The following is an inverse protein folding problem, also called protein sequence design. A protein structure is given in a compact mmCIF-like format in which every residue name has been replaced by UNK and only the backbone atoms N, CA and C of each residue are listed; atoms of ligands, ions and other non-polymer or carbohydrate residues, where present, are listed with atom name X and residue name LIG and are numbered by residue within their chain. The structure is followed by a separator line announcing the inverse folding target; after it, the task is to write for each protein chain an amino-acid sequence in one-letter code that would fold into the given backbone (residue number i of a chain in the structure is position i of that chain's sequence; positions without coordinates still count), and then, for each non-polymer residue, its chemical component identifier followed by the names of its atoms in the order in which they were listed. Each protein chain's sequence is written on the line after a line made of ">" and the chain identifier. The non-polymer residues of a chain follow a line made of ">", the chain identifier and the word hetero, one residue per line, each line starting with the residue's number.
data_IF_037067720395
#
_entry.id   IF_037067720395
#
_cell.length_a   1.000
_cell.length_b   1.000
_cell.length_c   1.000
_cell.angle_alpha   90.00
_cell.angle_beta   90.00
_cell.angle_gamma   90.00
#
_symmetry.space_group_name_H-M   'P 1'
#
loop_
_entity.id
_entity.type
_entity.pdbx_description
1 polymer ?
#
# COMPACT_ATOMS: atom_id res chain seq x y z
N UNK A 1 -9.84 -5.68 22.61
CA UNK A 1 -9.53 -6.59 21.62
C UNK A 1 -8.78 -5.17 20.59
N UNK A 2 -8.98 -3.75 20.89
CA UNK A 2 -8.82 -2.30 20.47
C UNK A 2 -6.69 -3.01 20.18
N UNK A 3 -6.24 -3.40 21.60
CA UNK A 3 -4.49 -3.19 21.23
C UNK A 3 -4.16 -4.15 19.77
N UNK A 4 -4.92 -5.00 19.38
CA UNK A 4 -4.56 -5.64 18.33
C UNK A 4 -4.77 -4.88 17.15
N UNK A 5 -5.92 -4.57 17.06
CA UNK A 5 -6.33 -3.90 15.77
C UNK A 5 -5.16 -2.67 15.56
N UNK A 6 -4.55 -1.84 16.38
CA UNK A 6 -3.53 -1.35 16.31
C UNK A 6 -2.13 -1.57 15.90
N UNK A 7 -1.86 -2.72 16.82
CA UNK A 7 -0.71 -3.43 16.52
C UNK A 7 -0.78 -3.84 15.00
N UNK A 8 -1.94 -4.73 14.43
CA UNK A 8 -2.21 -4.72 12.81
C UNK A 8 -1.66 -3.92 12.28
N UNK A 9 -2.48 -2.42 11.80
CA UNK A 9 -2.35 -1.21 11.54
C UNK A 9 -0.89 -0.82 11.69
N UNK A 10 -0.01 -1.15 12.86
CA UNK A 10 0.92 -0.56 12.72
C UNK A 10 1.91 -1.34 11.99
N UNK A 11 2.14 -2.65 11.62
CA UNK A 11 2.59 -3.89 11.17
C UNK A 11 2.75 -3.90 9.89
N UNK A 12 1.23 -3.25 9.22
CA UNK A 12 0.70 -3.23 7.64
C UNK A 12 1.81 -1.83 7.18
N UNK A 13 1.38 -0.91 7.74
CA UNK A 13 2.24 0.44 7.40
C UNK A 13 3.59 0.29 7.27
N UNK A 14 4.11 -0.21 8.58
CA UNK A 14 5.66 -0.64 9.14
C UNK A 14 6.53 -1.64 7.85
N UNK A 15 5.66 -2.24 7.56
CA UNK A 15 5.91 -3.76 6.57
C UNK A 15 6.09 -3.11 5.38
N UNK A 16 5.34 -1.72 5.11
CA UNK A 16 5.22 -1.27 3.46
C UNK A 16 6.19 -0.09 3.59
N UNK A 17 6.79 0.60 4.45
CA UNK A 17 7.55 1.57 4.51
C UNK A 17 8.96 1.11 4.79
N UNK A 18 8.85 -0.17 4.84
CA UNK A 18 10.57 -0.85 5.44
C UNK A 18 10.95 -1.61 3.79
N UNK A 19 9.98 -2.08 3.19
CA UNK A 19 9.85 -2.96 1.86
C UNK A 19 10.36 -1.70 0.83
N UNK A 20 9.92 -0.59 0.90
CA UNK A 20 10.26 0.33 -0.04
C UNK A 20 11.98 0.91 0.44
N UNK A 21 11.68 1.67 1.47
CA UNK A 21 12.90 2.05 2.17
C UNK A 21 14.06 1.53 2.07
N UNK A 22 13.65 -0.25 3.17
CA UNK A 22 14.91 -0.75 3.26
C UNK A 22 15.33 -1.85 2.65
N UNK A 23 14.00 -2.51 1.88
CA UNK A 23 14.52 -3.91 0.82
C UNK A 23 15.02 -2.95 -0.52
N UNK A 24 14.18 -2.12 -1.12
CA UNK A 24 14.59 -1.49 -2.52
C UNK A 24 15.61 -0.61 -2.55
N UNK A 25 15.57 0.36 -1.17
CA UNK A 25 16.76 0.83 -1.08
C UNK A 25 18.53 0.05 -1.01
N UNK A 26 18.15 -1.11 -0.12
CA UNK A 26 19.39 -1.67 -0.08
C UNK A 26 19.53 -2.28 -1.37
N UNK A 27 18.28 -3.11 -2.13
CA UNK A 27 18.54 -3.75 -3.50
C UNK A 27 19.20 -2.87 -4.58
N UNK A 28 18.89 -1.64 -4.57
CA UNK A 28 19.67 -0.36 -5.39
C UNK A 28 20.92 -0.18 -5.43
N UNK A 29 21.39 -0.11 -3.90
CA UNK A 29 23.05 -0.02 -3.60
C UNK A 29 23.78 -1.44 -4.22
N UNK A 30 22.78 -2.34 -3.90
CA UNK A 30 23.76 -3.98 -3.90
C UNK A 30 23.72 -4.16 -5.92
N UNK A 31 22.82 -3.69 -6.35
CA UNK A 31 22.30 -4.21 -7.94
C UNK A 31 21.70 -2.70 -8.43
N UNK A 32 22.24 -1.85 -9.07
CA UNK A 32 21.51 -0.78 -9.41
C UNK A 32 19.77 -1.16 -10.35
N UNK A 33 18.63 -0.53 -9.50
CA UNK A 33 17.63 -0.98 -10.33
C UNK A 33 17.73 0.25 -11.48
N UNK A 34 17.55 -0.31 -13.02
CA UNK A 34 17.12 0.71 -14.02
C UNK A 34 16.23 0.21 -14.44
N UNK A 35 15.08 1.72 -14.26
CA UNK A 35 13.74 1.61 -14.63
C UNK A 35 13.38 2.23 -15.73
N UNK A 36 13.27 1.65 -16.76
CA UNK A 36 13.36 2.31 -18.23
C UNK A 36 11.91 2.55 -18.26
N UNK A 37 10.60 2.11 -18.01
CA UNK A 37 9.57 3.01 -17.81
C UNK A 37 8.31 2.85 -16.84
N UNK A 38 8.05 3.78 -16.09
CA UNK A 38 7.31 3.43 -14.89
C UNK A 38 6.28 4.28 -15.46
N UNK A 39 5.07 2.84 -15.12
CA UNK A 39 3.96 2.64 -15.62
C UNK A 39 3.08 4.30 -14.68
N UNK A 40 2.95 5.44 -15.29
CA UNK A 40 2.31 6.22 -14.32
C UNK A 40 1.04 5.94 -13.80
N UNK A 41 0.27 4.87 -13.80
CA UNK A 41 -1.53 4.63 -13.35
C UNK A 41 -0.93 3.81 -12.51
N UNK A 42 -0.02 2.76 -12.23
CA UNK A 42 0.06 1.72 -11.69
C UNK A 42 0.53 2.63 -9.97
N UNK A 43 2.02 3.40 -10.45
CA UNK A 43 2.31 4.51 -9.03
C UNK A 43 1.19 5.28 -8.71
N UNK A 44 0.74 6.49 -9.49
CA UNK A 44 -0.61 7.13 -9.40
C UNK A 44 -1.62 6.33 -8.44
N UNK A 45 -2.19 5.28 -8.69
CA UNK A 45 -3.49 4.22 -8.21
C UNK A 45 -2.73 3.70 -6.66
N UNK A 46 -1.47 3.24 -6.82
CA UNK A 46 -1.05 2.47 -5.26
C UNK A 46 -0.59 3.62 -4.43
N UNK A 47 -0.08 5.22 -5.21
CA UNK A 47 -0.20 6.05 -4.40
C UNK A 47 -1.68 6.71 -3.47
N UNK A 48 -2.72 6.95 -4.38
CA UNK A 48 -4.12 7.11 -4.33
C UNK A 48 -4.70 5.78 -3.23
N UNK A 49 -3.77 4.70 -3.18
CA UNK A 49 -4.63 3.54 -1.71
C UNK A 49 -4.02 3.75 -0.97
N UNK A 50 -2.79 4.28 -0.39
CA UNK A 50 -1.79 4.87 0.48
C UNK A 50 -2.42 5.88 1.20
N UNK A 51 -2.43 7.08 0.15
CA UNK A 51 -3.30 8.28 0.80
C UNK A 51 -4.58 7.97 1.45
N UNK A 52 -5.21 7.09 0.87
CA UNK A 52 -6.62 6.81 0.95
C UNK A 52 -6.69 6.18 2.39
N UNK A 53 -5.70 4.91 2.62
CA UNK A 53 -4.91 4.16 3.91
C UNK A 53 -4.91 5.35 5.14
N UNK A 54 -4.00 6.39 4.95
CA UNK A 54 -3.63 7.14 5.78
C UNK A 54 -4.65 8.14 6.20
N UNK A 55 -5.54 8.58 5.50
CA UNK A 55 -6.85 9.58 5.96
C UNK A 55 -7.69 8.41 6.74
N UNK A 56 -7.89 7.25 6.62
CA UNK A 56 -8.82 6.70 6.99
C UNK A 56 -8.21 6.38 8.69
N UNK A 57 -6.80 6.17 8.68
CA UNK A 57 -5.70 5.43 9.93
C UNK A 57 -6.22 7.37 10.39
N UNK A 58 -6.15 8.25 10.57
CA UNK A 58 -6.24 9.57 10.98
C UNK A 58 -7.53 9.58 11.61
N UNK A 59 -8.27 9.18 10.71
CA UNK A 59 -9.74 9.40 11.92
C UNK A 59 -9.95 8.51 12.61
N UNK A 60 -9.10 7.46 12.98
CA UNK A 60 -9.14 6.73 13.94
C UNK A 60 -8.27 5.37 13.57
N UNK A 61 -7.50 4.73 14.52
CA UNK A 61 -6.64 4.00 14.73
C UNK A 61 -7.44 2.30 14.17
N UNK A 62 -8.86 2.22 13.96
CA UNK A 62 -9.68 1.28 13.49
C UNK A 62 -10.44 1.15 12.20
N UNK A 63 -9.59 -0.29 11.47
CA UNK A 63 -10.14 0.20 10.06
C UNK A 63 -11.73 -0.52 10.13
N UNK A 64 -12.69 0.26 9.69
CA UNK A 64 -13.90 0.06 9.72
C UNK A 64 -14.34 -1.29 8.78
N UNK A 65 -14.97 -2.33 8.58
CA UNK A 65 -15.48 -3.48 7.66
C UNK A 65 -15.89 -3.22 6.50
N UNK A 66 -16.54 -1.50 6.90
CA UNK A 66 -16.81 -1.00 5.01
C UNK A 66 -15.54 -0.27 4.86
N UNK A 67 -14.88 0.63 5.21
CA UNK A 67 -13.24 0.98 4.74
C UNK A 67 -12.91 -0.12 4.45
N UNK A 68 -12.09 -1.29 4.87
CA UNK A 68 -11.57 -2.35 4.62
C UNK A 68 -12.24 -2.95 3.66
N UNK A 69 -13.46 -2.94 2.78
CA UNK A 69 -14.28 -3.57 2.04
C UNK A 69 -13.88 -2.58 1.02
N UNK A 70 -14.40 -0.77 0.90
CA UNK A 70 -13.84 -0.24 -0.15
C UNK A 70 -12.08 -0.41 -0.56
N UNK A 71 -11.09 -0.32 0.21
CA UNK A 71 -9.43 -0.53 -0.17
C UNK A 71 -9.50 -2.22 -0.66
N UNK A 72 -10.46 -3.04 -0.56
CA UNK A 72 -10.12 -4.91 -1.03
C UNK A 72 -10.84 -4.39 -2.69
N UNK A 73 -11.90 -3.71 -2.42
CA UNK A 73 -12.92 -4.21 -3.92
C UNK A 73 -12.08 -3.21 -4.96
N UNK A 74 -11.34 -1.80 -4.23
CA UNK A 74 -10.57 -1.18 -5.21
C UNK A 74 -9.44 -1.90 -5.80
N UNK A 75 -8.81 -2.74 -4.68
CA UNK A 75 -7.57 -3.67 -4.98
C UNK A 75 -7.79 -4.62 -6.06
N UNK A 76 -9.21 -5.21 -6.09
CA UNK A 76 -9.74 -5.98 -6.98
C UNK A 76 -9.74 -5.66 -8.35
N UNK A 77 -10.39 -4.37 -8.16
CA UNK A 77 -10.61 -3.23 -9.51
C UNK A 77 -9.26 -3.50 -10.48
N UNK A 78 -8.58 -3.32 -9.40
CA UNK A 78 -7.13 -2.78 -10.00
C UNK A 78 -6.14 -3.87 -10.59
N UNK A 79 -6.22 -4.87 -9.72
CA UNK A 79 -5.79 -6.44 -10.00
C UNK A 79 -6.97 -6.80 -11.59
N UNK A 80 -8.07 -6.60 -11.61
CA UNK A 80 -9.04 -6.61 -12.61
C UNK A 80 -7.92 -6.03 -13.73
N UNK A 81 -7.84 -4.79 -13.53
CA UNK A 81 -7.18 -3.65 -15.02
C UNK A 81 -5.88 -4.51 -15.41
N UNK A 82 -4.72 -4.62 -14.63
CA UNK A 82 -4.06 -4.93 -14.51
C UNK A 82 -4.09 -6.38 -15.08
N UNK A 83 -4.79 -7.58 -15.13
CA UNK A 83 -4.86 -8.96 -15.80
C UNK A 83 -5.69 -8.72 -17.24
N UNK A 84 -6.42 -8.03 -17.27
CA UNK A 84 -7.03 -7.45 -19.02
C UNK A 84 -6.31 -6.32 -19.44
N UNK A 85 -5.31 -5.67 -18.79
CA UNK A 85 -4.89 -4.64 -19.88
C UNK A 85 -3.20 -4.50 -19.55
#
# INVERSE_FOLDING_TARGET
>A
MRRQEDIAVGNVVGSNIFNILGIIGASSIAAPIHIENINWIDFSYMTALFIGLWVIIQKGSCITRREGSLLFSSYIVYLCYLLYF
#
